data_IF_048325222620
#
_entry.id   IF_048325222620
#
_cell.length_a   1.000
_cell.length_b   1.000
_cell.length_c   1.000
_cell.angle_alpha   90.00
_cell.angle_beta   90.00
_cell.angle_gamma   90.00
#
_symmetry.space_group_name_H-M   'P 1'
#
loop_
_entity.id
_entity.type
_entity.pdbx_description
1 polymer ?
#
# COMPACT_ATOMS: atom_id res chain seq x y z
N UNK A 1 8.02 -3.67 7.87
CA UNK A 1 7.50 -3.27 6.96
C UNK A 1 7.75 -1.93 7.18
N UNK A 2 6.93 -1.38 8.26
CA UNK A 2 7.34 0.11 8.84
C UNK A 2 8.22 0.29 8.75
N UNK A 3 9.17 -0.02 8.96
CA UNK A 3 10.69 0.58 9.45
C UNK A 3 11.51 0.97 8.09
N UNK A 4 11.03 -0.23 7.08
CA UNK A 4 11.13 0.32 5.84
C UNK A 4 10.26 1.17 4.84
N UNK A 5 9.37 1.65 4.63
CA UNK A 5 8.00 2.52 4.41
C UNK A 5 8.99 3.91 5.51
N UNK A 6 9.44 3.92 6.37
CA UNK A 6 9.73 5.50 7.12
C UNK A 6 11.44 5.59 6.64
N UNK A 7 12.49 4.21 6.61
CA UNK A 7 13.66 4.53 6.04
C UNK A 7 13.72 4.95 4.55
N UNK A 8 12.71 4.23 3.86
CA UNK A 8 12.74 5.43 2.56
C UNK A 8 12.16 6.30 2.55
N UNK A 9 11.00 6.73 3.05
CA UNK A 9 10.83 7.99 3.23
C UNK A 9 12.21 9.09 3.77
N UNK A 10 12.56 8.93 4.71
CA UNK A 10 13.61 9.68 5.59
C UNK A 10 15.14 9.67 4.67
N UNK A 11 15.30 8.74 4.18
CA UNK A 11 16.21 8.49 2.93
C UNK A 11 16.43 9.46 1.24
N UNK A 12 14.86 9.85 1.63
CA UNK A 12 14.30 10.83 0.22
C UNK A 12 14.31 9.90 -0.75
N UNK A 13 13.84 9.01 -0.80
CA UNK A 13 13.35 8.11 -2.03
C UNK A 13 12.24 9.17 -2.72
N UNK A 14 11.92 9.30 -3.77
CA UNK A 14 11.28 9.59 -4.38
C UNK A 14 9.78 9.24 -4.72
N UNK A 15 10.08 7.58 -4.90
CA UNK A 15 9.20 6.42 -4.94
C UNK A 15 8.78 4.98 -4.35
N UNK A 16 7.86 4.67 -3.57
CA UNK A 16 8.26 3.61 -2.61
C UNK A 16 6.85 2.66 -3.53
N UNK A 17 7.52 1.54 -4.11
CA UNK A 17 7.37 0.57 -4.61
C UNK A 17 6.83 -0.73 -4.18
N UNK A 18 5.85 -1.17 -3.19
CA UNK A 18 5.41 -2.62 -2.40
C UNK A 18 4.81 -3.68 -3.36
N UNK A 19 5.35 -4.35 -3.53
CA UNK A 19 4.57 -6.12 -4.13
C UNK A 19 4.52 -6.50 -2.54
N UNK A 20 3.83 -6.18 -1.53
CA UNK A 20 3.73 -7.02 -0.79
C UNK A 20 2.21 -6.61 0.06
N UNK A 21 1.64 -7.93 0.70
CA UNK A 21 0.54 -7.43 1.57
C UNK A 21 -0.13 -8.66 2.00
N UNK A 22 -1.16 -8.58 3.29
CA UNK A 22 -2.03 -9.58 3.48
C UNK A 22 -3.56 -9.09 3.28
N UNK A 23 -4.61 -9.77 3.09
CA UNK A 23 -6.09 -9.77 2.94
C UNK A 23 -6.24 -9.10 4.27
N UNK A 24 -6.35 -7.19 4.08
CA UNK A 24 -6.92 -6.65 5.46
C UNK A 24 -7.97 -5.31 5.05
N UNK A 25 -8.92 -5.71 4.56
CA UNK A 25 -9.51 -4.73 4.01
C UNK A 25 -9.92 -3.54 4.13
N UNK A 26 -9.29 -3.19 5.41
CA UNK A 26 -9.93 -1.87 6.05
C UNK A 26 -8.26 -1.17 6.29
N UNK A 27 -8.75 0.59 5.93
CA UNK A 27 -7.51 1.05 5.87
C UNK A 27 -6.75 1.88 7.20
N UNK A 28 -7.29 1.39 8.35
CA UNK A 28 -6.97 1.84 9.50
C UNK A 28 -6.05 0.47 10.10
N UNK A 29 -4.93 -0.52 9.36
CA UNK A 29 -4.09 -1.41 9.47
C UNK A 29 -2.95 0.05 9.71
N UNK A 30 -2.03 -0.46 10.66
CA UNK A 30 -0.74 0.75 11.07
C UNK A 30 -0.22 0.60 9.69
N UNK A 31 0.32 -0.17 8.78
CA UNK A 31 1.02 0.23 7.63
C UNK A 31 0.36 0.74 6.53
N UNK A 32 -1.04 0.53 6.47
CA UNK A 32 -1.91 1.65 5.36
C UNK A 32 -1.74 2.91 6.10
N UNK A 33 -2.13 3.10 7.00
CA UNK A 33 -2.04 4.83 7.69
C UNK A 33 -0.36 4.94 7.69
N UNK A 34 0.34 4.35 7.77
CA UNK A 34 2.31 5.00 7.89
C UNK A 34 2.38 5.56 6.52
N UNK A 35 1.93 4.18 5.56
CA UNK A 35 1.53 4.56 3.77
C UNK A 35 1.21 5.72 3.67
N UNK A 36 0.01 6.04 4.06
CA UNK A 36 -0.88 6.90 3.42
C UNK A 36 -0.40 8.73 3.89
N UNK A 37 0.33 8.46 4.83
CA UNK A 37 0.96 9.68 5.38
C UNK A 37 2.39 9.97 4.75
N UNK A 38 3.09 8.76 4.64
CA UNK A 38 3.65 9.24 3.80
C UNK A 38 3.76 9.74 2.12
N UNK A 39 2.57 9.21 1.47
CA UNK A 39 2.17 9.56 0.35
C UNK A 39 1.29 11.16 0.42
N UNK A 40 0.78 11.35 1.52
CA UNK A 40 0.39 12.30 1.53
C UNK A 40 1.67 14.04 1.99
N UNK A 41 2.64 13.26 2.15
CA UNK A 41 4.15 14.13 2.56
C UNK A 41 4.52 14.43 0.51
N UNK A 42 3.88 14.16 -0.16
CA UNK A 42 5.07 13.88 -1.61
C UNK A 42 4.81 12.79 -1.71
N UNK A 43 5.89 11.73 -1.43
CA UNK A 43 6.40 10.83 -1.99
C UNK A 43 4.94 10.28 -2.50
N UNK A 44 5.25 9.28 -4.18
CA UNK A 44 4.84 8.59 -4.88
C UNK A 44 4.62 7.23 -3.89
N UNK A 45 3.84 6.54 -3.67
CA UNK A 45 3.63 5.23 -3.05
C UNK A 45 3.01 4.50 -4.06
N UNK A 46 3.00 3.08 -4.26
CA UNK A 46 2.55 2.21 -4.94
C UNK A 46 2.34 0.87 -4.20
N UNK A 47 1.04 0.15 -4.45
CA UNK A 47 1.21 -1.17 -3.77
C UNK A 47 0.01 -2.17 -4.16
N UNK A 48 0.35 -3.42 -4.31
CA UNK A 48 -0.11 -4.48 -4.76
C UNK A 48 -1.56 -4.34 -4.50
N UNK A 49 -2.54 -4.51 -4.81
CA UNK A 49 -4.58 -4.48 -4.13
C UNK A 49 -4.38 -5.99 -3.59
N UNK A 50 -3.50 -6.78 -4.04
CA UNK A 50 -3.75 -8.39 -3.62
C UNK A 50 -3.63 -9.28 -4.55
N UNK A 51 -3.60 -10.66 -3.98
CA UNK A 51 -3.88 -11.95 -5.01
C UNK A 51 -5.43 -12.83 -4.69
N UNK A 52 -6.17 -12.09 -3.82
CA UNK A 52 -6.91 -12.63 -3.07
C UNK A 52 -8.59 -12.47 -3.35
N UNK A 53 -8.74 -11.73 -4.50
CA UNK A 53 -9.97 -11.10 -5.27
C UNK A 53 -11.20 -11.71 -5.47
N UNK A 54 -10.87 -13.16 -5.27
CA UNK A 54 -11.98 -14.21 -5.86
C UNK A 54 -12.59 -14.50 -4.42
N UNK A 55 -11.72 -13.69 -3.06
CA UNK A 55 -12.63 -13.86 -1.74
C UNK A 55 -13.57 -13.26 -1.61
N UNK A 56 -13.63 -11.81 -2.76
CA UNK A 56 -14.73 -10.72 -2.57
C UNK A 56 -14.56 -9.75 -2.59
N UNK A 57 -15.10 -8.66 -3.20
CA UNK A 57 -14.36 -7.40 -2.83
C UNK A 57 -14.07 -6.66 -1.72
N UNK A 58 -13.52 -7.50 -0.55
CA UNK A 58 -13.06 -6.48 0.71
C UNK A 58 -11.89 -7.01 1.18
N UNK A 59 -11.36 -8.49 0.41
CA UNK A 59 -10.34 -8.74 0.53
C UNK A 59 -8.75 -8.51 -0.14
N UNK A 60 -9.24 -6.73 -0.89
CA UNK A 60 -8.15 -5.82 -0.68
C UNK A 60 -6.77 -6.17 0.39
N UNK A 61 -5.39 -5.98 -0.05
CA UNK A 61 -4.29 -6.27 0.88
C UNK A 61 -3.83 -5.00 1.63
N UNK A 62 -3.50 -5.18 2.55
CA UNK A 62 -2.89 -3.88 3.70
C UNK A 62 -1.62 -4.17 3.07
N UNK A 63 -0.78 -2.63 2.67
CA UNK A 63 -0.88 -1.91 3.25
C UNK A 63 -2.06 -1.17 1.71
N UNK A 64 -1.81 -1.82 0.92
CA UNK A 64 -2.79 -1.23 -0.32
C UNK A 64 -4.21 -0.95 -0.92
N UNK A 65 -4.70 -0.76 0.83
CA UNK A 65 -5.67 0.26 0.83
C UNK A 65 -5.88 1.11 1.55
N UNK A 66 -4.57 1.68 1.95
CA UNK A 66 -4.34 2.92 2.69
C UNK A 66 -5.32 4.17 1.51
N UNK A 67 -5.55 5.39 2.35
CA UNK A 67 -6.49 6.16 1.87
C UNK A 67 -5.31 7.24 0.65
N UNK A 68 -4.62 7.49 0.38
CA UNK A 68 -3.57 8.54 -0.50
C UNK A 68 -2.46 7.43 -1.01
N UNK A 69 -2.31 6.41 -0.79
CA UNK A 69 -1.78 5.72 -1.82
C UNK A 69 -1.84 5.16 -3.00
N UNK A 70 -1.78 4.69 -4.00
CA UNK A 70 -2.17 4.00 -5.12
C UNK A 70 -2.08 2.56 -5.31
N UNK A 71 -3.18 2.23 -5.23
CA UNK A 71 -3.65 1.04 -5.08
C UNK A 71 -3.25 0.01 -6.70
N UNK A 72 -2.65 -0.99 -6.90
CA UNK A 72 -2.25 -1.07 -8.46
C UNK A 72 -3.25 -2.78 -8.36
N UNK A 73 -4.26 -3.00 -9.31
CA UNK A 73 -4.83 -3.90 -9.50
C UNK A 73 -3.99 -4.80 -11.19
N UNK A 74 -4.39 -5.88 -11.36
CA UNK A 74 -4.11 -6.37 -12.56
C UNK A 74 -4.90 -7.14 -13.18
N UNK A 75 -4.82 -6.87 -14.58
CA UNK A 75 -5.54 -7.86 -15.56
C UNK A 75 -5.12 -8.16 -16.27
N UNK A 76 -5.44 -9.19 -17.45
CA UNK A 76 -4.87 -10.33 -18.21
C UNK A 76 -5.59 -10.15 -19.41
N UNK A 77 -5.43 -10.69 -20.66
CA UNK A 77 -5.74 -10.22 -21.96
C UNK A 77 -6.43 -11.16 -22.63
#
# INVERSE_FOLDING_TARGET
IIDALIRGFLEGQDILTLSLGASRGWSESTSAVVASRIAALGTVVTIAAGNDGTSGSWYTSSPGNGIDVISVASIDK
#
